data_IF_587302436904
#
_entry.id   IF_587302436904
#
_cell.length_a   1.000
_cell.length_b   1.000
_cell.length_c   1.000
_cell.angle_alpha   90.00
_cell.angle_beta   90.00
_cell.angle_gamma   90.00
#
_symmetry.space_group_name_H-M   'P 1'
#
loop_
_entity.id
_entity.type
_entity.pdbx_description
1 polymer ?
#
# COMPACT_ATOMS: atom_id res chain seq x y z
N UNK A 1 -7.12 21.93 24.54
CA UNK A 1 -7.38 20.28 25.45
C UNK A 1 -8.37 19.51 24.20
N UNK A 2 -9.66 20.10 23.93
CA UNK A 2 -10.27 18.97 22.46
C UNK A 2 -9.35 19.01 21.50
N UNK A 3 -8.67 19.11 21.08
CA UNK A 3 -8.13 19.31 19.83
C UNK A 3 -7.11 17.71 20.14
N UNK A 4 -6.76 17.65 21.48
CA UNK A 4 -5.65 16.74 21.28
C UNK A 4 -6.65 15.46 21.42
N UNK A 5 -7.30 15.25 22.71
CA UNK A 5 -8.76 14.24 22.55
C UNK A 5 -8.74 13.69 20.97
N UNK A 6 -9.68 14.46 20.37
CA UNK A 6 -9.77 14.12 19.14
C UNK A 6 -8.61 13.17 18.08
N UNK A 7 -7.61 13.84 18.55
CA UNK A 7 -6.46 13.62 17.29
C UNK A 7 -6.26 12.06 17.83
N UNK A 8 -5.51 11.84 19.20
CA UNK A 8 -5.49 10.48 19.72
C UNK A 8 -6.87 9.59 19.53
N UNK A 9 -8.34 9.87 19.74
CA UNK A 9 -9.03 8.65 19.61
C UNK A 9 -9.09 8.24 17.62
N UNK A 10 -8.87 9.48 16.83
CA UNK A 10 -8.67 9.31 15.50
C UNK A 10 -7.42 8.57 15.50
N UNK A 11 -6.42 8.07 16.15
CA UNK A 11 -5.53 7.11 16.06
C UNK A 11 -5.28 6.23 16.09
N UNK A 12 -6.58 5.99 17.42
CA UNK A 12 -6.77 4.52 17.97
C UNK A 12 -7.68 4.12 17.19
N UNK A 13 -8.93 4.94 16.41
CA UNK A 13 -9.62 4.19 15.32
C UNK A 13 -9.21 3.93 13.99
N UNK A 14 -8.08 4.51 13.36
CA UNK A 14 -7.29 4.24 12.52
C UNK A 14 -6.44 3.00 12.31
N UNK A 15 -5.92 2.82 13.82
CA UNK A 15 -4.94 1.49 14.07
C UNK A 15 -6.41 0.59 14.08
N UNK A 16 -7.12 0.52 14.90
CA UNK A 16 -8.60 -0.68 15.22
C UNK A 16 -8.71 -0.67 13.92
N UNK A 17 -9.37 0.43 12.66
CA UNK A 17 -9.23 -0.10 11.46
C UNK A 17 -8.54 -1.24 10.81
N UNK A 18 -7.08 -0.88 10.56
CA UNK A 18 -6.26 -1.13 9.85
C UNK A 18 -6.08 -2.48 10.39
N UNK A 19 -6.42 -2.91 12.04
CA UNK A 19 -6.42 -4.22 12.13
C UNK A 19 -7.43 -5.37 12.27
N UNK A 20 -8.98 -4.51 11.85
CA UNK A 20 -9.92 -5.23 11.72
C UNK A 20 -10.25 -5.57 10.50
N UNK A 21 -9.48 -4.96 9.28
CA UNK A 21 -8.72 -5.23 8.23
C UNK A 21 -8.80 -6.17 7.68
N UNK A 22 -7.48 -6.40 8.48
CA UNK A 22 -5.85 -7.55 8.48
C UNK A 22 -6.88 -8.85 9.10
N UNK A 23 -8.19 -8.76 10.23
CA UNK A 23 -8.48 -9.88 10.74
C UNK A 23 -9.22 -10.54 9.39
N UNK A 24 -10.26 -9.50 8.32
CA UNK A 24 -11.01 -9.32 8.29
C UNK A 24 -10.62 -10.59 6.55
N UNK A 25 -9.51 -9.86 6.17
CA UNK A 25 -8.45 -10.27 4.74
C UNK A 25 -8.59 -11.80 5.22
N UNK A 26 -8.24 -12.46 6.56
CA UNK A 26 -8.10 -13.82 6.40
C UNK A 26 -9.19 -14.58 6.85
N UNK A 27 -10.43 -13.87 6.67
CA UNK A 27 -11.04 -14.33 6.90
C UNK A 27 -11.91 -15.75 5.48
N UNK A 28 -12.01 -16.95 5.52
CA UNK A 28 -12.42 -18.09 4.80
C UNK A 28 -13.82 -17.08 3.94
N UNK A 29 -13.37 -17.71 1.95
CA UNK A 29 -14.44 -17.40 0.82
C UNK A 29 -15.59 -18.40 1.26
N UNK A 30 -16.49 -17.68 0.99
CA UNK A 30 -17.91 -18.53 0.91
C UNK A 30 -18.29 -18.24 -0.15
N UNK A 31 -20.05 -18.77 -0.52
CA UNK A 31 -20.68 -18.84 -1.88
C UNK A 31 -20.72 -17.49 -2.22
N UNK A 32 -21.20 -16.26 -1.69
CA UNK A 32 -21.01 -15.16 -2.09
C UNK A 32 -20.50 -14.57 -2.16
N UNK A 33 -18.95 -14.62 -1.35
CA UNK A 33 -17.68 -13.59 -1.64
C UNK A 33 -16.84 -15.27 -2.03
N UNK A 34 -16.63 -15.31 -3.21
CA UNK A 34 -15.51 -16.36 -3.64
C UNK A 34 -14.01 -15.76 -3.41
N UNK A 35 -13.72 -14.94 -3.39
CA UNK A 35 -12.40 -13.97 -2.79
C UNK A 35 -12.47 -14.11 -1.62
N UNK A 36 -13.45 -14.00 -0.66
CA UNK A 36 -13.27 -13.63 0.31
C UNK A 36 -13.17 -12.13 0.51
N UNK A 37 -12.84 -11.52 1.44
CA UNK A 37 -12.21 -10.31 1.80
C UNK A 37 -10.81 -9.81 1.85
N UNK A 38 -10.25 -10.22 0.88
CA UNK A 38 -8.76 -10.14 0.43
C UNK A 38 -8.38 -8.99 0.17
N UNK A 39 -9.37 -7.94 -0.43
CA UNK A 39 -9.13 -6.45 -0.88
C UNK A 39 -9.04 -5.59 0.60
N UNK A 40 -10.12 -5.97 1.42
CA UNK A 40 -10.22 -5.36 2.74
C UNK A 40 -8.93 -4.70 3.24
N UNK A 41 -7.80 -5.22 2.86
CA UNK A 41 -6.64 -4.25 4.04
C UNK A 41 -6.02 -3.38 2.62
N UNK A 42 -6.49 -3.70 1.36
CA UNK A 42 -6.28 -2.39 0.51
C UNK A 42 -7.07 -1.51 0.78
N UNK A 43 -8.26 -1.87 0.76
CA UNK A 43 -9.64 -0.58 1.35
C UNK A 43 -8.84 0.62 2.36
N UNK A 44 -8.70 -0.64 3.19
CA UNK A 44 -7.88 -0.05 4.40
C UNK A 44 -6.75 0.63 4.33
N UNK A 45 -5.50 0.29 3.94
CA UNK A 45 -4.92 1.44 3.33
C UNK A 45 -5.24 2.58 2.79
N UNK A 46 -6.07 2.40 2.18
CA UNK A 46 -6.08 3.28 0.56
C UNK A 46 -6.81 4.78 2.00
N UNK A 47 -7.68 4.10 2.78
CA UNK A 47 -8.84 5.27 3.73
C UNK A 47 -7.79 5.75 4.64
N UNK A 48 -7.03 4.93 4.84
CA UNK A 48 -5.98 5.79 6.28
C UNK A 48 -5.30 6.66 5.43
N UNK A 49 -4.51 6.37 4.02
CA UNK A 49 -3.67 7.51 3.38
C UNK A 49 -4.46 8.44 3.16
N UNK A 50 -5.74 8.72 2.85
CA UNK A 50 -6.51 9.81 2.59
C UNK A 50 -6.06 10.41 4.13
N UNK A 51 -6.66 9.61 5.39
CA UNK A 51 -6.69 10.35 6.72
C UNK A 51 -5.02 11.39 6.66
N UNK A 52 -4.63 10.32 6.36
CA UNK A 52 -3.00 11.24 6.62
C UNK A 52 -2.81 12.30 6.07
N UNK A 53 -3.39 12.18 5.01
CA UNK A 53 -3.07 13.64 4.14
C UNK A 53 -3.67 14.82 4.42
N UNK A 54 -5.42 14.53 5.14
CA UNK A 54 -5.95 15.61 5.68
C UNK A 54 -5.50 15.88 6.96
N UNK A 55 -4.67 14.87 7.82
CA UNK A 55 -4.02 15.18 8.97
C UNK A 55 -2.70 16.28 8.69
N UNK A 56 -1.95 15.72 7.32
CA UNK A 56 -0.99 17.26 7.72
C UNK A 56 -1.50 18.06 6.99
N UNK A 57 -2.41 18.41 5.96
CA UNK A 57 -3.18 19.73 5.71
C UNK A 57 -3.38 20.46 7.11
N UNK A 58 -3.91 19.72 7.99
CA UNK A 58 -3.90 20.49 9.58
C UNK A 58 -3.15 20.91 10.06
N UNK A 59 -2.05 19.98 9.83
CA UNK A 59 -0.51 20.23 10.81
C UNK A 59 0.18 21.40 10.00
N UNK A 60 0.11 21.31 8.45
CA UNK A 60 0.72 22.35 7.98
C UNK A 60 -0.17 23.69 8.28
N UNK A 61 -1.31 23.79 8.40
CA UNK A 61 -2.37 25.16 8.68
C UNK A 61 -1.83 25.52 10.22
N UNK A 62 -1.54 24.50 10.88
CA UNK A 62 -1.62 25.37 12.30
C UNK A 62 0.06 25.54 12.52
N UNK A 63 0.70 24.64 11.45
CA UNK A 63 2.16 25.33 11.36
C UNK A 63 2.58 26.74 10.67
N UNK A 64 1.86 27.21 10.11
CA UNK A 64 1.25 28.25 9.26
C UNK A 64 1.20 29.58 10.48
N UNK A 65 -0.09 29.35 11.07
CA UNK A 65 -0.50 30.30 12.09
C UNK A 65 0.29 30.32 12.91
N UNK A 66 0.92 29.19 13.62
CA UNK A 66 1.90 29.38 14.70
C UNK A 66 3.33 30.15 14.43
N UNK A 67 3.47 29.97 13.30
CA UNK A 67 4.61 30.90 12.38
C UNK A 67 4.46 33.01 12.64
N UNK A 68 2.91 32.85 12.64
CA UNK A 68 2.24 34.45 12.68
C UNK A 68 2.13 35.24 14.11
N UNK A 69 1.84 33.78 14.45
CA UNK A 69 1.32 34.46 15.89
C UNK A 69 2.05 33.24 17.09
N UNK A 70 3.23 33.35 17.15
CA UNK A 70 3.80 32.13 18.23
C UNK A 70 2.83 32.19 20.12
N UNK A 71 2.61 30.59 20.37
CA UNK A 71 2.17 30.35 21.45
C UNK A 71 3.32 30.24 22.19
N UNK A 72 3.19 30.91 23.73
CA UNK A 72 4.10 30.74 24.76
C UNK A 72 3.44 29.07 25.48
N UNK A 73 4.52 28.26 25.40
CA UNK A 73 4.16 26.57 25.57
C UNK A 73 4.93 26.82 27.02
N UNK A 74 4.25 26.07 27.53
CA UNK A 74 4.66 26.01 28.94
C UNK A 74 5.76 24.50 29.34
N UNK A 75 7.02 24.42 29.40
CA UNK A 75 8.21 23.17 28.81
C UNK A 75 8.03 22.23 29.13
N UNK A 76 8.00 22.27 30.86
CA UNK A 76 8.20 21.11 31.18
C UNK A 76 7.04 19.69 31.60
N UNK A 77 5.93 20.22 31.32
CA UNK A 77 4.61 19.10 31.16
C UNK A 77 5.22 18.70 29.87
N UNK A 78 5.17 19.25 28.59
CA UNK A 78 5.53 19.04 27.15
C UNK A 78 6.24 18.02 27.20
N UNK A 79 7.77 18.41 27.09
CA UNK A 79 8.76 17.56 27.28
C UNK A 79 8.51 16.31 27.60
N UNK A 80 8.04 16.11 29.05
CA UNK A 80 7.43 14.27 29.24
C UNK A 80 6.61 13.89 28.86
N UNK A 81 5.45 14.42 28.10
CA UNK A 81 4.91 13.85 27.35
C UNK A 81 5.12 13.32 26.17
N UNK A 82 5.96 14.47 25.25
CA UNK A 82 6.55 14.24 24.19
C UNK A 82 7.75 13.15 24.15
N UNK A 83 8.54 12.69 25.20
CA UNK A 83 9.30 12.23 25.41
C UNK A 83 8.89 10.46 25.70
N UNK A 84 7.59 10.55 26.16
CA UNK A 84 6.65 9.17 26.60
C UNK A 84 5.83 9.19 25.23
N UNK A 85 5.58 10.12 24.15
CA UNK A 85 5.16 9.54 23.17
C UNK A 85 6.32 9.03 22.20
N UNK A 86 7.52 9.70 22.11
CA UNK A 86 8.43 9.16 21.41
C UNK A 86 8.47 7.59 21.53
N UNK A 87 8.92 7.51 22.95
CA UNK A 87 9.09 5.67 23.17
C UNK A 87 8.00 5.02 22.79
N UNK A 88 6.54 5.54 23.02
CA UNK A 88 5.48 4.48 22.91
C UNK A 88 5.12 4.37 21.30
N UNK A 89 5.63 5.36 20.84
CA UNK A 89 5.08 5.37 19.17
C UNK A 89 6.33 4.83 17.88
N UNK A 90 7.92 5.45 18.82
CA UNK A 90 8.79 4.47 18.66
C UNK A 90 9.12 3.03 18.71
N UNK A 91 8.46 2.44 19.84
CA UNK A 91 8.52 1.33 19.65
C UNK A 91 7.81 0.16 18.79
N UNK A 92 6.02 1.10 18.31
CA UNK A 92 5.07 0.50 17.47
C UNK A 92 5.64 0.31 16.32
N UNK A 93 6.80 1.50 15.74
CA UNK A 93 7.12 1.59 14.59
C UNK A 93 7.87 0.54 14.69
N UNK A 94 9.33 0.62 15.26
CA UNK A 94 10.21 -0.56 15.32
C UNK A 94 8.91 -1.98 15.10
N UNK A 95 8.22 -1.83 15.95
CA UNK A 95 7.25 -3.46 15.79
C UNK A 95 7.23 -3.85 14.43
N UNK A 96 6.66 -2.61 13.53
CA UNK A 96 5.49 -2.64 12.66
C UNK A 96 6.46 -2.43 10.99
N UNK A 97 7.36 -2.46 11.58
CA UNK A 97 8.41 -1.54 10.79
C UNK A 97 8.83 -2.74 9.24
N UNK A 98 8.89 -4.54 9.86
CA UNK A 98 9.03 -5.60 8.99
C UNK A 98 7.59 -5.77 8.38
N UNK A 99 6.92 -5.80 8.65
CA UNK A 99 5.20 -6.02 7.93
C UNK A 99 5.08 -4.76 6.95
N UNK A 100 5.55 -3.50 7.75
CA UNK A 100 5.14 -2.43 6.76
C UNK A 100 5.96 -2.39 5.47
N UNK A 101 6.92 -3.44 5.07
CA UNK A 101 7.73 -3.39 4.04
C UNK A 101 6.87 -4.67 2.68
N UNK A 102 6.13 -5.27 3.46
CA UNK A 102 4.93 -5.98 2.55
C UNK A 102 3.79 -5.94 2.33
N UNK A 103 3.31 -5.21 3.64
CA UNK A 103 1.67 -4.57 3.21
C UNK A 103 1.32 -3.57 3.23
N UNK A 104 0.70 -3.02 2.23
CA UNK A 104 -0.16 -1.88 2.23
C UNK A 104 -0.65 -1.75 3.59
N UNK A 105 -1.94 -1.74 3.91
CA UNK A 105 -2.49 -1.45 5.15
C UNK A 105 -1.28 -1.86 6.24
N UNK A 106 -0.51 -2.52 6.97
CA UNK A 106 0.57 -2.19 7.82
C UNK A 106 1.52 -1.22 7.29
N UNK A 107 1.96 -0.68 6.31
CA UNK A 107 2.79 0.74 5.66
C UNK A 107 1.90 1.80 6.26
N UNK A 108 0.46 1.89 5.83
CA UNK A 108 -0.38 2.87 6.69
C UNK A 108 -0.35 3.22 7.87
N UNK A 109 -0.70 2.15 9.10
CA UNK A 109 -0.42 2.07 10.37
C UNK A 109 0.78 2.87 10.69
N UNK A 110 1.73 1.56 9.82
CA UNK A 110 3.17 2.05 10.22
C UNK A 110 3.77 3.81 10.06
N UNK A 111 3.34 4.47 9.26
CA UNK A 111 3.33 5.99 8.69
C UNK A 111 2.80 6.90 9.71
N UNK A 112 1.42 6.29 10.10
CA UNK A 112 0.53 7.64 10.93
C UNK A 112 1.14 7.23 12.30
N UNK A 113 1.25 5.86 12.45
CA UNK A 113 2.64 5.70 14.32
C UNK A 113 3.84 6.88 13.96
N UNK A 114 4.61 6.59 12.89
CA UNK A 114 5.71 7.33 12.58
C UNK A 114 5.60 9.11 12.29
N UNK A 115 4.48 9.44 11.79
CA UNK A 115 3.77 10.35 12.22
C UNK A 115 3.66 11.46 13.01
N UNK A 116 3.61 10.78 14.25
CA UNK A 116 3.02 10.92 15.64
C UNK A 116 4.20 10.89 15.96
N UNK A 117 5.44 9.94 16.21
CA UNK A 117 6.84 10.06 16.55
C UNK A 117 7.36 11.64 16.01
N UNK A 118 7.42 11.76 14.78
CA UNK A 118 8.29 12.87 14.48
C UNK A 118 7.52 13.94 14.83
N UNK A 119 6.42 14.19 15.18
CA UNK A 119 5.86 15.52 15.56
C UNK A 119 5.96 15.56 17.36
N UNK A 120 6.04 14.47 17.80
CA UNK A 120 6.31 14.28 19.15
C UNK A 120 8.07 15.15 19.02
N UNK A 121 8.69 14.29 18.58
CA UNK A 121 10.22 14.64 18.11
C UNK A 121 10.39 16.34 17.69
N UNK A 122 9.68 16.94 17.15
CA UNK A 122 9.72 18.10 16.45
C UNK A 122 8.93 19.09 17.73
N UNK A 123 8.58 19.14 18.45
CA UNK A 123 7.73 19.10 19.99
C UNK A 123 8.82 19.74 20.87
N UNK A 124 9.28 18.16 20.60
CA UNK A 124 10.50 18.51 22.12
C UNK A 124 11.73 19.31 21.51
N UNK A 125 12.20 19.30 20.38
CA UNK A 125 13.14 19.88 19.29
C UNK A 125 12.99 21.29 19.36
N UNK A 126 11.86 21.64 19.24
CA UNK A 126 11.25 22.79 19.22
C UNK A 126 10.67 23.47 20.26
N UNK A 127 10.62 22.84 21.55
CA UNK A 127 10.41 23.25 22.96
C UNK A 127 11.92 23.11 23.68
N UNK A 128 13.01 22.61 23.18
CA UNK A 128 14.67 22.82 24.05
C UNK A 128 15.33 23.91 23.07
N UNK A 129 14.96 24.12 21.79
CA UNK A 129 15.52 25.87 20.84
C UNK A 129 14.63 26.96 21.57
N UNK A 130 13.20 26.64 21.75
CA UNK A 130 12.85 28.12 21.94
C UNK A 130 13.24 28.02 23.60
N UNK A 131 13.41 27.46 24.62
CA UNK A 131 13.52 27.75 26.01
C UNK A 131 14.96 28.30 25.71
N UNK A 132 16.40 27.75 24.77
CA UNK A 132 17.67 28.17 25.14
C UNK A 132 17.81 29.45 23.96
N UNK A 133 17.12 29.36 23.06
CA UNK A 133 17.94 30.31 21.64
C UNK A 133 16.86 31.31 21.87
N UNK A 134 15.16 31.29 22.00
CA UNK A 134 14.24 32.11 21.87
C UNK A 134 13.65 32.64 20.45
N UNK A 135 14.17 31.26 20.02
CA UNK A 135 13.79 30.92 17.99
C UNK A 135 12.33 30.22 18.06
N UNK A 136 11.30 30.81 18.14
CA UNK A 136 10.01 30.60 18.47
C UNK A 136 9.63 29.94 16.58
N UNK A 137 10.10 30.17 15.93
CA UNK A 137 9.51 29.94 14.75
C UNK A 137 10.01 28.41 14.06
N UNK A 138 11.30 28.00 14.90
CA UNK A 138 11.76 26.66 14.34
C UNK A 138 10.63 25.52 15.02
N UNK A 139 9.69 25.31 15.64
CA UNK A 139 8.83 24.51 15.99
C UNK A 139 7.08 24.71 14.05
N UNK A 140 7.05 26.05 14.18
CA UNK A 140 6.16 25.99 13.15
C UNK A 140 7.18 25.38 11.50
N UNK A 141 8.51 25.60 11.48
CA UNK A 141 9.28 25.09 9.96
C UNK A 141 9.42 24.05 10.70
N UNK A 142 9.58 22.94 11.44
CA UNK A 142 9.64 21.28 11.51
C UNK A 142 8.55 21.01 11.46
N UNK A 143 7.50 21.43 12.00
CA UNK A 143 5.98 20.89 11.79
C UNK A 143 5.37 20.89 9.86
N UNK A 144 5.77 22.08 9.60
CA UNK A 144 5.61 22.25 7.90
C UNK A 144 6.02 21.19 7.23
N UNK A 145 7.79 20.75 7.26
CA UNK A 145 8.78 20.04 7.07
C UNK A 145 7.86 18.90 7.13
N UNK A 146 7.67 18.14 8.26
CA UNK A 146 6.58 16.80 8.68
C UNK A 146 5.74 16.77 8.07
N UNK A 147 4.78 17.71 7.77
CA UNK A 147 3.15 17.79 7.00
C UNK A 147 3.57 17.57 5.60
N UNK A 148 4.65 18.42 4.80
CA UNK A 148 4.80 17.97 3.39
C UNK A 148 5.88 16.67 3.27
N UNK A 149 6.83 16.21 4.13
CA UNK A 149 6.54 14.66 4.17
C UNK A 149 5.58 13.59 4.32
N UNK A 150 5.12 13.70 4.95
CA UNK A 150 3.65 13.07 5.40
C UNK A 150 2.94 13.15 4.21
N UNK A 151 2.36 14.10 3.17
CA UNK A 151 2.00 14.59 2.27
C UNK A 151 2.20 13.37 1.03
N UNK A 152 3.99 13.59 1.22
CA UNK A 152 4.71 13.40 -0.35
C UNK A 152 4.22 11.62 0.01
N UNK A 153 4.41 10.86 0.91
CA UNK A 153 4.50 9.57 1.61
C UNK A 153 3.04 8.64 1.37
N UNK A 154 1.79 9.18 1.75
CA UNK A 154 0.85 9.39 1.90
C UNK A 154 0.02 9.61 0.58
N UNK A 155 0.67 10.48 -0.47
CA UNK A 155 0.15 10.31 -1.65
C UNK A 155 0.52 9.00 -3.12
N UNK A 156 1.82 8.51 -2.36
CA UNK A 156 2.81 7.55 -2.94
C UNK A 156 1.36 6.10 -2.63
N UNK A 157 1.48 6.10 -1.63
CA UNK A 157 0.38 5.23 -0.89
C UNK A 157 -1.09 5.14 -1.52
N UNK A 158 -1.62 6.26 -1.91
CA UNK A 158 -2.75 6.46 -2.29
C UNK A 158 -2.91 5.63 -4.15
N UNK A 159 -1.73 6.44 -4.71
CA UNK A 159 -1.49 5.85 -5.78
C UNK A 159 -1.58 5.11 -6.08
N UNK A 160 -0.66 3.73 -5.44
CA UNK A 160 -0.11 2.47 -5.32
C UNK A 160 -1.89 1.62 -4.72
N UNK A 161 -2.20 2.11 -3.90
CA UNK A 161 -4.10 1.43 -3.44
C UNK A 161 -4.60 1.99 -4.91
N UNK A 162 -4.61 2.81 -5.12
CA UNK A 162 -5.70 3.26 -6.24
C UNK A 162 -5.54 2.25 -7.23
N UNK A 163 -3.84 2.06 -7.76
CA UNK A 163 -3.77 1.60 -8.76
C UNK A 163 -4.21 -0.12 -9.14
N UNK A 164 -3.61 -0.79 -7.82
CA UNK A 164 -4.05 -2.18 -6.87
C UNK A 164 -5.56 -2.49 -7.20
N UNK A 165 -6.99 -1.28 -7.09
CA UNK A 165 -8.13 -0.84 -6.62
C UNK A 165 -8.81 -1.08 -8.49
N UNK A 166 -7.89 -0.48 -9.32
CA UNK A 166 -8.36 -0.43 -10.93
C UNK A 166 -7.75 -1.28 -11.38
N UNK A 167 -7.58 -3.07 -10.88
CA UNK A 167 -7.09 -3.85 -11.32
C UNK A 167 -5.39 -3.31 -12.57
N UNK A 168 -5.06 -2.05 -12.06
CA UNK A 168 -3.49 -2.05 -12.93
C UNK A 168 -2.64 -3.30 -13.15
N UNK A 169 -1.86 -3.40 -13.90
CA UNK A 169 -0.96 -4.05 -14.25
C UNK A 169 0.07 -3.52 -13.58
N UNK A 170 0.84 -4.42 -12.34
CA UNK A 170 2.15 -3.86 -11.49
C UNK A 170 3.30 -3.43 -12.22
N UNK A 171 3.70 -2.75 -11.75
CA UNK A 171 4.89 -1.38 -12.37
C UNK A 171 6.08 -2.62 -12.30
N UNK A 172 6.36 -3.81 -11.91
CA UNK A 172 7.04 -4.49 -11.88
C UNK A 172 7.14 -5.62 -12.60
N UNK A 173 5.92 -5.47 -12.96
CA UNK A 173 5.57 -6.50 -14.58
C UNK A 173 5.83 -6.01 -15.87
N UNK A 174 6.17 -6.57 -16.65
CA UNK A 174 6.87 -6.43 -18.17
C UNK A 174 5.79 -7.69 -18.61
N UNK A 175 4.95 -7.34 -19.66
CA UNK A 175 3.82 -8.26 -20.36
C UNK A 175 4.98 -8.69 -21.39
N UNK A 176 5.95 -7.99 -21.89
CA UNK A 176 6.28 -8.19 -23.16
C UNK A 176 7.23 -9.44 -22.69
N UNK A 177 8.28 -9.28 -21.51
CA UNK A 177 8.78 -10.46 -21.01
C UNK A 177 8.27 -11.76 -20.62
N UNK A 178 7.34 -11.68 -20.51
CA UNK A 178 6.18 -13.00 -20.13
C UNK A 178 5.91 -13.40 -21.30
N UNK A 179 5.22 -12.65 -22.21
CA UNK A 179 5.04 -13.23 -23.76
C UNK A 179 6.30 -14.19 -24.05
N UNK A 180 7.54 -12.89 -24.30
CA UNK A 180 8.66 -13.76 -24.41
C UNK A 180 8.90 -15.45 -23.79
N UNK A 181 8.68 -15.48 -22.60
CA UNK A 181 9.04 -16.18 -21.43
C UNK A 181 8.25 -17.47 -21.93
N UNK A 182 6.84 -17.45 -22.46
CA UNK A 182 5.92 -18.34 -22.52
C UNK A 182 6.00 -18.68 -23.87
N UNK A 183 6.23 -18.06 -24.86
CA UNK A 183 6.28 -18.10 -26.55
C UNK A 183 7.98 -19.13 -26.45
N UNK A 184 8.70 -19.45 -25.45
CA UNK A 184 10.13 -20.79 -25.80
C UNK A 184 9.59 -22.01 -25.36
N UNK A 185 7.89 -21.93 -24.83
CA UNK A 185 7.56 -23.35 -24.48
C UNK A 185 6.88 -24.09 -25.90
N UNK A 186 7.41 -25.35 -25.93
CA UNK A 186 6.56 -26.22 -26.70
C UNK A 186 5.22 -26.28 -26.79
N UNK A 187 4.79 -26.44 -28.43
CA UNK A 187 3.68 -26.37 -28.10
C UNK A 187 2.52 -25.01 -28.02
N UNK A 188 3.42 -23.82 -27.68
CA UNK A 188 2.53 -22.68 -27.85
C UNK A 188 2.90 -22.37 -29.05
N UNK A 189 1.58 -21.47 -29.10
CA UNK A 189 1.77 -20.79 -30.18
C UNK A 189 1.65 -19.33 -30.27
N UNK A 190 0.26 -18.68 -29.73
CA UNK A 190 0.62 -17.34 -29.34
C UNK A 190 -0.13 -17.24 -28.17
N UNK A 191 0.29 -16.43 -27.32
CA UNK A 191 0.08 -16.12 -26.16
C UNK A 191 -1.03 -14.35 -26.39
N UNK A 192 -2.29 -14.46 -25.97
CA UNK A 192 -2.87 -13.10 -26.55
C UNK A 192 -3.83 -12.77 -25.35
N UNK A 193 -4.40 -11.96 -25.23
CA UNK A 193 -5.84 -11.03 -24.69
C UNK A 193 -5.52 -11.57 -22.96
N UNK A 194 -4.39 -10.79 -22.97
CA UNK A 194 -3.60 -10.91 -21.70
C UNK A 194 -4.24 -10.14 -20.45
N UNK A 195 -4.47 -9.78 -19.25
CA UNK A 195 -4.49 -9.16 -18.15
C UNK A 195 -3.96 -10.07 -17.08
N UNK A 196 -3.37 -8.83 -16.68
CA UNK A 196 -2.33 -9.10 -14.72
C UNK A 196 -2.55 -8.02 -14.27
N UNK A 197 -3.24 -8.21 -13.05
CA UNK A 197 -3.30 -7.37 -11.94
C UNK A 197 -2.99 -8.56 -10.56
N UNK A 198 -3.08 -7.25 -9.63
CA UNK A 198 -2.79 -7.94 -7.93
C UNK A 198 -4.16 -7.55 -7.33
N UNK A 199 -4.31 -8.82 -6.62
CA UNK A 199 -5.44 -8.71 -5.74
C UNK A 199 -5.28 -8.04 -4.58
N UNK A 200 -4.18 -8.71 -3.96
CA UNK A 200 -3.77 -8.13 -2.61
C UNK A 200 -2.30 -7.82 -2.79
N UNK A 201 -1.99 -7.22 -2.02
CA UNK A 201 -0.25 -7.85 -1.53
C UNK A 201 0.52 -9.05 -1.83
N UNK A 202 -0.04 -10.28 -2.03
CA UNK A 202 0.48 -11.21 -1.88
C UNK A 202 0.03 -12.08 -3.20
N UNK A 203 -0.99 -11.61 -3.70
CA UNK A 203 -2.01 -12.33 -4.66
C UNK A 203 -2.29 -11.92 -5.94
N UNK A 204 -0.91 -12.42 -6.87
CA UNK A 204 -0.76 -11.32 -8.88
C UNK A 204 -1.50 -12.99 -9.43
N UNK A 205 -2.56 -12.31 -10.21
CA UNK A 205 -3.02 -13.00 -11.29
C UNK A 205 -3.11 -12.75 -12.61
N UNK A 206 -2.63 -13.59 -13.55
CA UNK A 206 -2.72 -13.94 -15.27
C UNK A 206 -3.93 -14.38 -15.49
N UNK A 207 -4.92 -13.96 -16.57
CA UNK A 207 -5.45 -14.67 -17.08
C UNK A 207 -5.33 -13.92 -18.65
N UNK A 208 -5.41 -15.03 -19.83
CA UNK A 208 -5.09 -15.01 -21.10
C UNK A 208 -5.94 -16.37 -21.95
N UNK A 209 -5.45 -15.97 -23.36
CA UNK A 209 -5.92 -16.81 -24.22
C UNK A 209 -4.26 -17.32 -24.91
N UNK A 210 -4.53 -18.82 -25.05
CA UNK A 210 -3.21 -19.48 -25.40
C UNK A 210 -3.46 -19.87 -27.01
N UNK A 211 -3.32 -19.65 -27.70
CA UNK A 211 -3.06 -20.76 -29.09
C UNK A 211 -2.15 -21.84 -29.07
N UNK A 212 -2.60 -22.59 -29.53
CA UNK A 212 -1.59 -24.09 -29.61
C UNK A 212 -1.41 -24.20 -30.57
N UNK A 213 0.32 -24.66 -30.94
CA UNK A 213 0.71 -24.68 -32.49
C UNK A 213 0.25 -25.97 -33.39
N UNK A 214 -0.25 -26.87 -32.29
CA UNK A 214 -0.86 -28.13 -32.91
C UNK A 214 -2.25 -28.63 -32.33
N UNK A 215 -3.28 -29.57 -32.38
CA UNK A 215 -4.08 -29.89 -32.07
C UNK A 215 -3.86 -30.78 -30.91
N UNK A 216 -3.82 -30.89 -29.36
CA UNK A 216 -3.60 -31.22 -28.59
C UNK A 216 -4.50 -31.97 -27.19
N UNK A 217 -4.43 -33.05 -27.10
CA UNK A 217 -4.97 -33.64 -26.00
C UNK A 217 -5.65 -33.25 -24.47
N UNK A 218 -6.54 -32.77 -23.92
CA UNK A 218 -6.84 -32.09 -22.99
C UNK A 218 -5.52 -32.39 -21.61
N UNK A 219 -5.02 -33.50 -21.58
CA UNK A 219 -4.36 -34.46 -20.75
C UNK A 219 -2.86 -33.68 -21.21
N UNK A 220 -2.41 -33.47 -22.71
CA UNK A 220 -1.61 -32.65 -22.86
C UNK A 220 -1.12 -31.30 -22.54
N UNK A 221 -2.27 -30.96 -22.91
CA UNK A 221 -2.52 -29.19 -22.25
C UNK A 221 -2.42 -28.58 -20.49
N UNK A 222 -2.75 -29.65 -20.02
CA UNK A 222 -2.46 -29.67 -18.65
C UNK A 222 -1.15 -30.05 -18.43
N UNK A 223 -0.50 -30.76 -18.61
CA UNK A 223 1.23 -30.55 -18.06
C UNK A 223 1.66 -29.85 -19.12
N UNK A 224 0.96 -28.67 -20.15
CA UNK A 224 2.15 -28.05 -20.82
C UNK A 224 1.05 -26.20 -19.60
N UNK A 225 0.36 -26.63 -19.38
CA UNK A 225 -0.59 -25.33 -18.55
C UNK A 225 0.73 -25.49 -16.86
N UNK A 226 0.77 -26.41 -16.57
CA UNK A 226 2.05 -26.98 -15.55
C UNK A 226 2.99 -26.01 -15.94
N UNK A 227 3.96 -26.24 -16.64
CA UNK A 227 5.18 -25.91 -17.42
C UNK A 227 4.99 -24.34 -16.67
N UNK A 228 4.07 -24.01 -17.39
CA UNK A 228 3.53 -21.93 -17.67
C UNK A 228 3.57 -21.84 -16.21
N UNK A 229 3.02 -22.37 -15.74
CA UNK A 229 2.15 -21.70 -14.54
C UNK A 229 3.67 -21.89 -13.47
N UNK A 230 4.73 -22.84 -13.55
CA UNK A 230 6.17 -22.80 -12.44
C UNK A 230 6.66 -21.83 -13.20
N UNK A 231 6.74 -21.68 -14.35
CA UNK A 231 7.37 -20.77 -15.25
C UNK A 231 7.14 -19.03 -14.21
N UNK A 232 5.88 -19.32 -14.54
CA UNK A 232 5.33 -17.75 -14.41
C UNK A 232 5.42 -17.55 -12.93
N UNK A 233 5.00 -18.09 -12.03
CA UNK A 233 5.75 -17.95 -10.58
C UNK A 233 7.17 -17.92 -10.37
N UNK A 234 8.17 -18.62 -10.93
CA UNK A 234 9.54 -18.50 -10.83
C UNK A 234 9.85 -16.96 -11.09
N UNK A 235 9.35 -16.83 -12.39
CA UNK A 235 10.60 -15.49 -13.32
C UNK A 235 9.55 -14.12 -13.12
N UNK A 236 8.60 -14.04 -12.51
CA UNK A 236 7.36 -13.45 -12.37
C UNK A 236 6.28 -12.98 -11.21
N UNK A 237 6.97 -14.14 -10.39
CA UNK A 237 5.80 -14.10 -8.97
C UNK A 237 4.33 -14.32 -9.06
N UNK A 238 3.59 -14.68 -10.57
CA UNK A 238 2.59 -14.21 -10.91
C UNK A 238 2.20 -16.24 -10.16
N UNK A 239 1.02 -15.72 -9.12
CA UNK A 239 0.69 -16.98 -8.32
C UNK A 239 -0.47 -17.19 -8.71
N UNK A 240 -1.43 -16.91 -9.65
CA UNK A 240 -2.86 -17.30 -9.77
C UNK A 240 -3.09 -17.36 -11.51
N UNK A 241 -2.79 -18.23 -12.40
CA UNK A 241 -2.97 -18.46 -14.01
C UNK A 241 -4.24 -18.78 -13.92
N UNK A 242 -5.15 -18.45 -14.82
CA UNK A 242 -5.97 -18.80 -15.73
C UNK A 242 -5.82 -18.20 -17.21
N UNK A 243 -5.67 -20.05 -18.21
CA UNK A 243 -5.59 -19.76 -19.03
C UNK A 243 -6.44 -20.57 -20.13
N UNK A 244 -7.08 -19.81 -21.46
CA UNK A 244 -7.89 -20.14 -22.07
C UNK A 244 -7.24 -20.93 -23.26
N UNK A 245 -7.03 -22.28 -23.04
CA UNK A 245 -6.70 -23.05 -24.72
C UNK A 245 -7.81 -22.73 -26.10
N UNK A 246 -6.74 -22.29 -27.21
CA UNK A 246 -7.32 -22.16 -28.22
C UNK A 246 -6.87 -22.74 -29.18
N UNK A 247 -7.05 -23.61 -30.24
CA UNK A 247 -6.73 -23.66 -31.77
C UNK A 247 -7.40 -23.47 -33.01
N UNK A 248 -7.13 -22.94 -33.38
CA UNK A 248 -7.34 -22.50 -34.75
C UNK A 248 -9.24 -21.66 -34.56
N UNK A 249 -8.80 -20.80 -33.65
CA UNK A 249 -10.11 -20.18 -33.57
C UNK A 249 -10.00 -18.47 -33.88
N UNK A 250 -10.73 -18.49 -34.85
CA UNK A 250 -10.73 -17.17 -35.58
C UNK A 250 -11.70 -15.89 -34.69
N UNK A 251 -10.30 -15.40 -33.68
CA UNK A 251 -10.83 -14.23 -33.56
C UNK A 251 -9.75 -12.92 -32.93
N UNK A 252 -9.25 -12.12 -32.65
CA UNK A 252 -8.65 -10.84 -32.13
C UNK A 252 -7.40 -11.80 -31.34
N UNK A 253 -6.16 -11.56 -31.92
CA UNK A 253 -5.28 -11.72 -31.80
C UNK A 253 -4.38 -11.08 -30.99
N UNK A 254 -5.15 -9.90 -30.82
CA UNK A 254 -3.91 -8.79 -30.14
C UNK A 254 -3.54 -9.43 -28.79
N UNK A 255 -2.53 -9.11 -27.87
CA UNK A 255 -2.08 -9.35 -26.89
C UNK A 255 -2.84 -8.23 -25.82
N UNK A 256 -3.79 -6.94 -26.20
CA UNK A 256 -4.73 -6.26 -24.98
C UNK A 256 -5.62 -6.04 -25.76
N UNK A 257 -7.19 -6.51 -25.55
CA UNK A 257 -8.07 -6.81 -26.03
C UNK A 257 -9.03 -5.83 -24.67
N UNK A 258 -9.87 -5.34 -25.43
CA UNK A 258 -10.86 -4.15 -24.37
C UNK A 258 -12.23 -5.29 -24.79
N UNK A 259 -12.38 -5.46 -23.78
CA UNK A 259 -13.91 -6.48 -23.83
C UNK A 259 -15.19 -5.27 -23.85
#
# INVERSE_FOLDING_TARGET
MCSSDLHNFSDVLALAFSWYANKLSKKEASLDQTFGYKRAELIAAFANSIILIVVAAFLIYGAVQRFYEPEVIEFNLVIWIALLSIILNGSSVLLLKKDADHNLNMKSAYLHLLSDMMASIAVLVGGIVMKYLSWFWVDSVLTLLIGLYLIYVSYDLIKTSTKMLMLFTPDDIDIEKIIEAVHKINKVGKLHHIHVWQLNDDELHLEAHLDCSEDIKLSDFNDLLHEIEALLLEKFNINHVNIQPEFKKDDVKDFIVQD
#
